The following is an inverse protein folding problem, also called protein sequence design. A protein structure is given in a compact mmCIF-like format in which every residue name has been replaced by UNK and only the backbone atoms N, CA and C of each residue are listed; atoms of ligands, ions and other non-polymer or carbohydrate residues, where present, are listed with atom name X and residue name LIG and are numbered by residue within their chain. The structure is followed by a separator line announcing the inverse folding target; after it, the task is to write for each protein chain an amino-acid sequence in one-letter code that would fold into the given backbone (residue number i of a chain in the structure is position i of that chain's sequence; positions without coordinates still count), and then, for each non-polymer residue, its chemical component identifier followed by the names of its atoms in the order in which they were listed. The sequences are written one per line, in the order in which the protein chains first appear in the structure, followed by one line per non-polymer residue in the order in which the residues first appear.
data_IF_597099491031
#
_entry.id   IF_597099491031
#
_cell.length_a   1.000
_cell.length_b   1.000
_cell.length_c   1.000
_cell.angle_alpha   90.00
_cell.angle_beta   90.00
_cell.angle_gamma   90.00
#
_symmetry.space_group_name_H-M   'P 1'
#
loop_
_entity.id
_entity.type
_entity.pdbx_description
1 polymer ?
#
# COMPACT_ATOMS: atom_id res chain seq x y z
N UNK A 1 -43.17 50.52 9.02
CA UNK A 1 -41.89 50.16 8.81
C UNK A 1 -41.12 48.77 9.45
N UNK A 2 -39.98 48.16 8.34
CA UNK A 2 -39.95 47.21 7.83
C UNK A 2 -38.98 46.21 9.44
N UNK A 3 -39.18 45.16 9.46
CA UNK A 3 -38.49 44.36 10.39
C UNK A 3 -38.34 43.03 9.29
N UNK A 4 -37.36 42.07 9.96
CA UNK A 4 -36.58 41.42 8.91
C UNK A 4 -37.19 39.91 9.07
N UNK A 5 -36.94 39.34 7.94
CA UNK A 5 -37.01 38.12 6.96
C UNK A 5 -36.66 37.28 8.01
N UNK A 6 -37.52 36.17 7.97
CA UNK A 6 -37.60 34.25 8.18
C UNK A 6 -36.92 34.02 7.23
N UNK A 7 -35.77 33.77 7.75
CA UNK A 7 -34.79 32.03 7.15
C UNK A 7 -35.27 30.92 7.24
N UNK A 8 -35.64 30.53 6.56
CA UNK A 8 -35.61 29.21 6.39
C UNK A 8 -34.50 27.92 5.77
N UNK A 9 -34.23 26.55 6.43
CA UNK A 9 -33.78 25.72 6.09
C UNK A 9 -32.02 25.72 6.40
N UNK A 10 -31.99 25.11 7.81
CA UNK A 10 -31.02 23.90 7.65
C UNK A 10 -31.32 22.68 6.97
N UNK A 11 -30.84 21.88 5.68
CA UNK A 11 -30.88 20.66 6.01
C UNK A 11 -28.92 19.90 6.56
N UNK A 12 -29.95 19.78 7.39
CA UNK A 12 -28.87 18.53 7.95
C UNK A 12 -28.24 17.40 6.76
N UNK A 13 -27.30 17.61 6.27
CA UNK A 13 -26.32 17.06 5.56
C UNK A 13 -24.95 17.01 6.35
N UNK A 14 -24.82 16.86 7.53
CA UNK A 14 -23.68 15.99 8.08
C UNK A 14 -23.92 14.53 6.97
N UNK A 15 -23.08 14.40 6.06
CA UNK A 15 -22.40 13.09 5.47
C UNK A 15 -21.16 12.76 6.67
N UNK A 16 -21.42 12.58 7.26
CA UNK A 16 -20.32 11.34 8.30
C UNK A 16 -19.64 10.79 7.23
N UNK A 17 -18.28 11.31 7.33
CA UNK A 17 -17.55 10.22 6.22
C UNK A 17 -16.57 9.64 7.57
N UNK A 18 -17.31 8.08 7.24
CA UNK A 18 -16.81 6.94 8.06
C UNK A 18 -16.02 7.03 7.33
N UNK A 19 -14.84 7.22 8.04
CA UNK A 19 -13.04 7.01 7.71
C UNK A 19 -13.13 6.07 8.23
N UNK A 20 -12.93 4.90 7.27
CA UNK A 20 -13.24 3.59 7.77
C UNK A 20 -11.19 3.23 7.44
N UNK A 21 -10.76 3.31 8.65
CA UNK A 21 -9.47 3.07 9.26
C UNK A 21 -9.28 1.53 8.53
N UNK A 22 -8.65 1.62 7.22
CA UNK A 22 -8.28 -0.41 6.97
C UNK A 22 -7.36 -0.39 7.47
N UNK A 23 -7.39 -1.54 8.50
CA UNK A 23 -6.48 -1.89 9.39
C UNK A 23 -5.07 -2.80 8.70
N UNK A 24 -3.96 -2.13 8.94
CA UNK A 24 -2.35 -2.54 8.44
C UNK A 24 -2.40 -4.01 9.13
N UNK A 25 -2.02 -4.35 8.13
CA UNK A 25 -1.60 -5.99 8.00
C UNK A 25 -0.12 -6.59 7.61
N UNK A 26 0.18 -7.34 8.08
CA UNK A 26 2.00 -7.74 8.31
C UNK A 26 2.02 -9.48 7.88
N UNK A 27 2.85 -9.69 7.36
CA UNK A 27 3.72 -10.61 6.58
C UNK A 27 4.65 -10.95 6.03
N UNK A 28 5.06 -11.89 5.75
CA UNK A 28 6.43 -12.57 4.99
C UNK A 28 6.38 -12.53 3.77
N UNK A 29 7.18 -12.24 2.88
CA UNK A 29 6.90 -12.58 1.11
C UNK A 29 7.37 -13.69 0.97
N UNK A 30 6.80 -14.40 0.45
CA UNK A 30 7.23 -15.59 -0.23
C UNK A 30 7.53 -15.82 -2.13
N UNK A 31 7.03 -14.52 -2.48
CA UNK A 31 7.43 -14.31 -4.07
C UNK A 31 7.74 -12.82 -4.08
N UNK A 32 8.29 -12.63 -5.21
CA UNK A 32 8.80 -10.69 -5.35
C UNK A 32 8.38 -10.89 -7.02
N UNK A 33 8.08 -10.04 -7.81
CA UNK A 33 7.76 -9.59 -9.12
C UNK A 33 8.21 -8.51 -9.23
N UNK A 34 8.83 -8.50 -10.39
CA UNK A 34 9.29 -6.39 -10.29
C UNK A 34 8.81 -6.21 -11.82
N UNK A 35 8.08 -5.11 -11.98
CA UNK A 35 7.96 -4.57 -13.20
C UNK A 35 9.19 -4.34 -14.39
N UNK A 36 9.44 -4.53 -15.14
CA UNK A 36 10.29 -3.95 -15.84
C UNK A 36 9.98 -2.35 -16.75
N UNK A 37 8.63 -2.24 -16.66
CA UNK A 37 7.92 -1.25 -17.67
C UNK A 37 6.44 -0.86 -16.86
N UNK A 38 6.35 0.13 -16.28
CA UNK A 38 5.06 0.52 -16.10
C UNK A 38 3.57 -0.63 -16.45
N UNK A 39 3.37 -1.18 -15.73
CA UNK A 39 1.96 -1.90 -15.96
C UNK A 39 0.65 -1.46 -14.86
N UNK A 40 -0.40 -1.08 -15.79
CA UNK A 40 -0.81 -0.61 -17.04
C UNK A 40 -0.36 0.28 -17.56
N UNK A 41 0.18 0.96 -19.01
CA UNK A 41 0.44 1.74 -19.79
C UNK A 41 0.18 3.01 -18.77
N UNK A 42 0.77 3.88 -18.92
CA UNK A 42 0.74 5.08 -17.87
C UNK A 42 0.71 5.53 -16.60
N UNK A 43 0.84 4.11 -15.66
CA UNK A 43 0.52 4.14 -14.28
C UNK A 43 2.34 3.92 -13.44
N UNK A 44 2.50 4.12 -12.41
CA UNK A 44 3.87 4.06 -12.14
C UNK A 44 4.18 2.31 -12.06
N UNK A 45 5.70 2.18 -11.91
CA UNK A 45 6.14 0.99 -12.11
C UNK A 45 5.94 0.50 -10.72
N UNK A 46 5.57 -0.80 -10.81
CA UNK A 46 5.38 -1.31 -8.94
C UNK A 46 6.52 -2.45 -8.64
N UNK A 47 7.20 -2.48 -7.52
CA UNK A 47 7.19 -3.56 -6.90
C UNK A 47 6.39 -4.69 -6.36
N UNK A 48 6.07 -6.11 -6.68
CA UNK A 48 4.93 -6.81 -5.96
C UNK A 48 5.49 -7.73 -5.38
N UNK A 49 4.99 -8.16 -4.05
CA UNK A 49 5.44 -9.16 -3.10
C UNK A 49 4.51 -9.99 -3.04
N UNK A 50 4.13 -11.53 -2.66
CA UNK A 50 3.33 -12.44 -2.77
C UNK A 50 3.60 -12.35 -0.65
N UNK A 51 2.33 -12.39 -0.39
CA UNK A 51 2.27 -12.13 0.84
C UNK A 51 0.40 -12.96 1.38
N UNK A 52 0.75 -13.30 2.66
CA UNK A 52 -0.75 -14.18 3.11
C UNK A 52 -1.83 -14.99 1.91
N UNK A 53 -1.44 -15.27 0.56
CA UNK A 53 -1.96 -15.50 -0.43
C UNK A 53 -2.54 -14.79 -1.64
N UNK A 54 -1.72 -13.33 -1.09
CA UNK A 54 -2.25 -12.38 -2.52
C UNK A 54 -0.76 -11.84 -2.50
N UNK A 55 -1.21 -10.74 -3.85
CA UNK A 55 -0.05 -9.68 -4.39
C UNK A 55 -0.66 -8.37 -3.41
N UNK A 56 0.52 -8.23 -3.22
CA UNK A 56 0.78 -6.23 -2.46
C UNK A 56 1.93 -5.75 -3.25
N UNK A 57 1.93 -4.53 -3.87
CA UNK A 57 2.48 -3.57 -4.82
C UNK A 57 2.95 -2.65 -4.00
N UNK A 58 4.55 -2.14 -3.96
CA UNK A 58 4.94 -0.93 -3.56
C UNK A 58 5.29 -0.13 -5.22
N UNK A 59 4.64 0.99 -4.93
CA UNK A 59 4.62 1.96 -6.47
C UNK A 59 5.92 2.65 -5.78
N UNK A 60 6.26 2.90 -7.21
CA UNK A 60 8.07 3.49 -7.38
C UNK A 60 8.57 3.22 -6.47
N UNK A 61 9.61 2.04 -6.13
CA UNK A 61 10.42 1.70 -5.59
C UNK A 61 11.43 2.23 -5.67
N UNK A 62 12.20 2.75 -4.67
CA UNK A 62 13.81 3.33 -4.99
C UNK A 62 14.61 1.79 -5.66
N UNK A 63 15.98 2.54 -5.98
CA UNK A 63 17.15 1.46 -6.15
C UNK A 63 17.31 0.63 -4.91
N UNK A 64 17.57 1.08 -3.78
CA UNK A 64 18.00 0.27 -2.88
C UNK A 64 17.03 -0.57 -2.34
N UNK A 65 15.43 -0.41 -2.15
CA UNK A 65 14.56 -0.71 -2.08
C UNK A 65 14.44 -2.33 -2.81
N UNK A 66 14.75 -1.80 -4.12
CA UNK A 66 14.82 -3.14 -5.30
C UNK A 66 15.86 -3.87 -4.99
N UNK A 67 17.01 -3.20 -5.11
CA UNK A 67 18.11 -4.39 -4.80
C UNK A 67 17.82 -5.55 -3.45
N UNK A 68 17.72 -4.81 -2.49
CA UNK A 68 17.79 -5.61 -0.74
C UNK A 68 16.50 -6.63 -1.09
N UNK A 69 15.24 -6.21 -1.68
CA UNK A 69 14.14 -7.37 -1.61
C UNK A 69 15.13 -8.29 -2.73
N UNK A 70 15.52 -7.78 -3.91
CA UNK A 70 16.30 -8.74 -5.06
C UNK A 70 17.38 -9.86 -4.49
N UNK A 71 18.03 -9.36 -3.56
CA UNK A 71 19.55 -10.03 -2.89
C UNK A 71 17.98 -11.51 -2.11
N UNK A 72 17.29 -10.49 -1.00
CA UNK A 72 16.30 -11.41 -0.35
C UNK A 72 16.16 -13.02 -1.11
N UNK A 73 15.72 -12.81 -2.36
CA UNK A 73 15.48 -13.35 -3.37
C UNK A 73 16.25 -14.54 -3.78
N UNK A 74 17.27 -13.98 -4.30
CA UNK A 74 18.33 -14.31 -4.89
C UNK A 74 19.16 -15.04 -3.68
N UNK A 75 19.34 -16.52 -4.33
CA UNK A 75 20.63 -17.33 -3.60
C UNK A 75 20.84 -17.28 -1.99
N UNK A 76 20.06 -16.78 -1.09
CA UNK A 76 19.93 -16.86 0.25
C UNK A 76 19.06 -17.18 1.30
N UNK A 77 18.41 -18.18 0.50
CA UNK A 77 16.72 -18.83 1.26
C UNK A 77 16.47 -19.12 2.46
N UNK A 78 18.10 -19.07 3.14
CA UNK A 78 17.96 -19.87 4.68
C UNK A 78 18.37 -18.66 5.31
N UNK A 79 18.60 -17.46 5.03
CA UNK A 79 19.07 -16.37 5.87
C UNK A 79 18.42 -15.01 6.03
N UNK A 80 17.28 -14.59 4.46
CA UNK A 80 16.61 -13.30 4.17
C UNK A 80 15.32 -13.23 4.50
N UNK A 81 14.81 -12.71 5.11
CA UNK A 81 13.08 -12.59 4.99
C UNK A 81 13.19 -10.96 4.48
N UNK A 82 11.86 -11.27 3.68
CA UNK A 82 10.80 -9.66 3.32
C UNK A 82 9.67 -9.46 4.66
N UNK A 83 9.39 -9.03 5.10
CA UNK A 83 8.46 -8.36 5.99
C UNK A 83 7.69 -7.29 5.77
N UNK A 84 6.51 -7.00 5.85
CA UNK A 84 5.54 -6.71 4.56
C UNK A 84 4.89 -5.63 5.96
N UNK A 85 4.49 -4.52 5.76
CA UNK A 85 3.43 -3.82 6.23
C UNK A 85 2.30 -3.49 5.19
N UNK A 86 0.99 -4.23 4.84
CA UNK A 86 0.45 -3.62 3.63
C UNK A 86 -1.12 -3.39 4.78
N UNK A 87 -2.07 -2.17 3.98
CA UNK A 87 -3.18 -1.79 3.62
C UNK A 87 -3.80 -2.37 2.56
N UNK A 88 -4.94 -2.87 2.37
CA UNK A 88 -5.41 -3.64 1.45
C UNK A 88 -4.41 -4.11 0.12
N UNK A 89 -4.06 -4.13 -1.08
CA UNK A 89 -3.11 -4.35 -2.00
C UNK A 89 -1.72 -3.44 -1.76
N UNK A 90 -1.74 -2.54 -1.05
CA UNK A 90 -0.68 -1.54 -0.91
C UNK A 90 0.24 -1.82 -0.05
N UNK A 91 1.68 -1.78 -0.14
CA UNK A 91 2.74 -1.87 0.70
C UNK A 91 2.85 -0.66 1.66
N UNK A 92 2.58 -0.04 2.89
CA UNK A 92 3.00 1.19 3.75
C UNK A 92 4.33 1.10 4.33
N UNK A 93 4.95 -0.28 4.01
CA UNK A 93 6.27 -0.33 4.64
C UNK A 93 6.52 -1.88 4.89
N UNK A 94 8.73 -1.74 4.53
CA UNK A 94 8.82 -3.42 4.28
C UNK A 94 10.55 -3.29 5.10
N UNK A 95 10.76 -4.22 5.59
CA UNK A 95 11.80 -4.69 6.16
C UNK A 95 12.20 -5.60 4.96
N UNK A 96 14.22 -5.98 4.95
CA UNK A 96 14.77 -7.11 4.44
C UNK A 96 15.73 -7.09 6.02
N UNK A 97 15.35 -8.46 6.56
CA UNK A 97 15.99 -8.81 7.97
C UNK A 97 16.25 -10.13 7.33
N UNK A 98 17.68 -10.60 8.76
CA UNK A 98 17.79 -12.04 8.57
C UNK A 98 16.98 -13.03 9.40
N UNK A 99 16.67 -14.57 8.91
CA UNK A 99 15.54 -15.03 9.75
C UNK A 99 15.92 -15.35 10.87
#
# INVERSE_FOLDING_TARGET
MTGPKKLIGFPEDQKTVESHTVATKTGIATRYWLELMSYPAGSTRSLWLFVNDDWRHLDNPDLGTQVSVQNAFCSCSERLEVLVWYSEDTIEGLIVKTK
#
